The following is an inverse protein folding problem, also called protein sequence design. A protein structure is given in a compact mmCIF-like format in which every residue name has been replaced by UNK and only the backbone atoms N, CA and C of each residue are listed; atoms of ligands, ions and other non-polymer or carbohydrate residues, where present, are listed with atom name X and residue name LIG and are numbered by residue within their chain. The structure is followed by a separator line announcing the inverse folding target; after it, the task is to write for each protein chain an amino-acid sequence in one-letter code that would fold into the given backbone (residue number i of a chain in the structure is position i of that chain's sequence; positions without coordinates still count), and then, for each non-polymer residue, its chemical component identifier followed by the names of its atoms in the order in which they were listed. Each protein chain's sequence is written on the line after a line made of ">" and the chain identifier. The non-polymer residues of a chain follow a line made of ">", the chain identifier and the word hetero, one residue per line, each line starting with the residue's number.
data_IF_719089214811
#
_entry.id   IF_719089214811
#
_cell.length_a   1.000
_cell.length_b   1.000
_cell.length_c   1.000
_cell.angle_alpha   90.00
_cell.angle_beta   90.00
_cell.angle_gamma   90.00
#
_symmetry.space_group_name_H-M   'P 1'
#
loop_
_entity.id
_entity.type
_entity.pdbx_description
1 polymer ?
#
# COMPACT_ATOMS: atom_id res chain seq x y z
N UNK A 1 5.47 -12.21 -18.56
CA UNK A 1 6.57 -13.61 -18.52
C UNK A 1 5.57 -14.62 -19.21
N UNK A 2 5.93 -15.49 -19.67
CA UNK A 2 5.50 -16.64 -19.66
C UNK A 2 4.10 -17.32 -18.64
N UNK A 3 4.87 -17.65 -17.34
CA UNK A 3 4.08 -18.13 -16.50
C UNK A 3 2.86 -17.10 -16.15
N UNK A 4 2.83 -15.89 -16.29
CA UNK A 4 1.89 -14.86 -16.04
C UNK A 4 0.94 -14.59 -17.34
N UNK A 5 1.15 -14.92 -18.50
CA UNK A 5 0.27 -15.15 -19.76
C UNK A 5 -0.45 -16.31 -19.44
N UNK A 6 0.26 -17.52 -18.98
CA UNK A 6 -0.45 -19.03 -19.20
C UNK A 6 -1.18 -18.96 -17.71
N UNK A 7 -0.95 -17.94 -16.63
CA UNK A 7 -2.13 -17.69 -15.38
C UNK A 7 -3.39 -17.25 -15.94
N UNK A 8 -2.93 -15.94 -16.21
CA UNK A 8 -4.32 -14.71 -16.90
C UNK A 8 -5.30 -15.99 -17.84
N UNK A 9 -4.50 -16.10 -18.64
CA UNK A 9 -5.63 -17.40 -19.57
C UNK A 9 -6.13 -18.28 -18.90
N UNK A 10 -5.51 -19.03 -18.09
CA UNK A 10 -6.09 -20.50 -17.18
C UNK A 10 -7.20 -20.11 -16.20
N UNK A 11 -6.99 -18.64 -15.70
CA UNK A 11 -7.65 -17.99 -14.93
C UNK A 11 -9.05 -18.04 -15.52
N UNK A 12 -8.92 -16.74 -17.06
CA UNK A 12 -10.24 -16.89 -17.47
C UNK A 12 -10.85 -18.08 -17.74
N UNK A 13 -10.11 -18.65 -18.38
CA UNK A 13 -10.95 -20.42 -18.89
C UNK A 13 -11.39 -21.14 -17.66
N UNK A 14 -11.05 -20.82 -16.88
CA UNK A 14 -11.60 -21.74 -15.54
C UNK A 14 -12.87 -20.91 -15.20
N UNK A 15 -12.84 -18.94 -15.04
CA UNK A 15 -13.80 -18.63 -14.66
C UNK A 15 -14.75 -19.03 -15.15
N UNK A 16 -14.76 -18.41 -16.79
CA UNK A 16 -15.70 -18.60 -17.38
C UNK A 16 -16.43 -19.87 -17.34
N UNK A 17 -15.45 -21.49 -17.30
CA UNK A 17 -16.37 -22.70 -17.68
C UNK A 17 -17.33 -22.36 -16.27
N UNK A 18 -16.73 -21.95 -15.13
CA UNK A 18 -18.01 -21.94 -13.76
C UNK A 18 -18.60 -20.87 -13.58
N UNK A 19 -18.90 -19.88 -14.01
CA UNK A 19 -19.55 -18.77 -14.21
C UNK A 19 -19.64 -17.70 -13.43
N UNK A 20 -18.06 -17.26 -12.97
CA UNK A 20 -17.78 -16.40 -11.73
C UNK A 20 -16.97 -15.22 -12.38
N UNK A 21 -17.15 -14.40 -12.15
CA UNK A 21 -16.48 -12.93 -12.11
C UNK A 21 -14.77 -13.21 -11.97
N UNK A 22 -13.71 -12.80 -12.72
CA UNK A 22 -12.28 -12.74 -12.54
C UNK A 22 -12.41 -11.53 -12.73
N UNK A 23 -11.07 -11.16 -11.79
CA UNK A 23 -10.26 -9.69 -11.90
C UNK A 23 -8.55 -10.17 -12.08
N UNK A 24 -7.99 -8.94 -12.60
CA UNK A 24 -6.65 -8.91 -12.32
C UNK A 24 -5.91 -7.90 -11.71
N UNK A 25 -5.08 -8.07 -11.02
CA UNK A 25 -4.23 -7.08 -10.46
C UNK A 25 -2.97 -6.83 -10.49
N UNK A 26 -1.72 -6.28 -10.97
CA UNK A 26 -0.93 -6.18 -11.39
C UNK A 26 0.18 -5.27 -10.74
N UNK A 27 0.96 -5.24 -9.67
CA UNK A 27 2.06 -4.51 -9.16
C UNK A 27 3.60 -4.80 -9.93
N UNK A 28 3.47 -3.49 -10.24
CA UNK A 28 5.13 -3.72 -11.44
C UNK A 28 6.61 -2.75 -11.40
N UNK A 29 7.55 -2.40 -11.47
CA UNK A 29 8.04 -1.40 -11.33
C UNK A 29 7.74 -0.38 -12.64
N UNK A 30 7.21 -0.88 -13.51
CA UNK A 30 6.95 -0.62 -15.19
C UNK A 30 8.13 -0.71 -15.89
N UNK A 31 9.23 -1.71 -15.97
CA UNK A 31 10.27 -1.98 -16.85
C UNK A 31 10.08 -3.40 -17.35
N UNK A 32 9.67 -2.45 -18.78
CA UNK A 32 8.54 -3.54 -20.10
C UNK A 32 8.57 -2.80 -21.04
N UNK A 33 8.84 -3.63 -22.44
CA UNK A 33 8.83 -2.83 -23.76
C UNK A 33 7.34 -2.86 -23.44
N UNK A 34 7.04 -1.87 -25.24
CA UNK A 34 5.54 -1.09 -25.32
C UNK A 34 4.52 -2.38 -25.32
N UNK A 35 5.35 -3.43 -26.09
CA UNK A 35 4.40 -4.69 -26.48
C UNK A 35 3.66 -5.47 -25.19
N UNK A 36 4.48 -4.95 -24.02
CA UNK A 36 3.77 -5.93 -22.89
C UNK A 36 3.21 -4.35 -22.38
N UNK A 37 3.79 -3.57 -22.22
CA UNK A 37 2.49 -2.37 -22.14
C UNK A 37 1.60 -2.43 -22.39
N UNK A 38 1.17 -2.79 -23.84
CA UNK A 38 -0.23 -2.65 -24.16
C UNK A 38 -0.61 -3.97 -24.16
N UNK A 39 -0.24 -5.14 -23.83
CA UNK A 39 -1.03 -6.41 -22.95
C UNK A 39 -1.11 -6.04 -22.06
N UNK A 40 -0.84 -5.46 -20.87
CA UNK A 40 -0.78 -5.20 -19.56
C UNK A 40 -1.92 -4.37 -19.63
N UNK A 41 -2.26 -3.34 -20.05
CA UNK A 41 -3.57 -2.38 -20.60
C UNK A 41 -4.21 -3.14 -20.84
N UNK A 42 -4.84 -3.75 -21.70
CA UNK A 42 -5.67 -4.60 -22.33
C UNK A 42 -5.63 -5.62 -21.33
N UNK A 43 -5.16 -6.12 -20.26
CA UNK A 43 -6.09 -7.68 -19.83
C UNK A 43 -5.76 -7.02 -18.11
N UNK A 44 -5.49 -6.50 -17.72
CA UNK A 44 -5.61 -6.16 -15.78
C UNK A 44 -6.07 -5.07 -15.71
N UNK A 45 -7.40 -5.38 -14.68
CA UNK A 45 -8.26 -4.67 -13.98
C UNK A 45 -7.51 -3.45 -13.62
N UNK A 46 -6.89 -3.55 -12.70
CA UNK A 46 -5.89 -2.41 -12.10
C UNK A 46 -4.59 -2.32 -11.75
N UNK A 47 -4.00 -2.13 -12.40
CA UNK A 47 -1.99 -1.54 -12.28
C UNK A 47 -1.97 -1.30 -11.17
N UNK A 48 -1.01 -0.88 -10.28
CA UNK A 48 -0.34 -0.39 -9.02
C UNK A 48 1.23 -0.27 -9.79
N UNK A 49 1.66 0.96 -10.34
CA UNK A 49 3.15 1.37 -10.58
C UNK A 49 3.89 1.76 -10.13
N UNK A 50 4.76 1.39 -9.76
CA UNK A 50 5.78 2.04 -8.86
C UNK A 50 6.66 3.24 -9.19
N UNK A 51 6.33 4.38 -8.98
CA UNK A 51 7.05 5.79 -9.60
C UNK A 51 6.81 6.45 -8.49
N UNK A 52 8.12 6.71 -8.10
CA UNK A 52 8.40 7.84 -7.13
C UNK A 52 8.52 8.99 -7.33
N UNK A 53 8.43 9.67 -8.42
CA UNK A 53 8.26 11.28 -9.16
C UNK A 53 9.08 11.12 -10.23
N UNK A 54 9.29 12.68 -10.09
CA UNK A 54 10.55 12.68 -11.58
C UNK A 54 11.45 12.26 -12.05
N UNK A 55 12.36 12.02 -12.93
CA UNK A 55 13.69 11.69 -12.78
C UNK A 55 14.74 11.90 -11.90
N UNK A 56 15.10 12.91 -11.48
CA UNK A 56 15.89 13.09 -10.56
C UNK A 56 15.59 12.53 -9.39
N UNK A 57 14.06 11.85 -8.81
CA UNK A 57 13.68 11.22 -7.79
C UNK A 57 13.49 9.97 -8.14
N UNK A 58 12.78 9.22 -9.13
CA UNK A 58 13.07 7.70 -9.53
C UNK A 58 14.31 7.47 -9.84
N UNK A 59 15.14 8.12 -10.61
CA UNK A 59 16.46 7.36 -10.77
C UNK A 59 17.31 7.24 -9.84
N UNK A 60 17.35 8.38 -8.55
CA UNK A 60 17.94 7.96 -7.16
C UNK A 60 17.65 7.05 -6.35
N UNK A 61 15.80 6.44 -6.48
CA UNK A 61 15.65 5.43 -5.64
C UNK A 61 15.37 4.17 -5.99
N UNK A 62 15.20 4.24 -7.38
CA UNK A 62 14.87 3.00 -8.23
C UNK A 62 15.89 3.00 -9.53
N UNK A 63 17.16 2.65 -9.25
CA UNK A 63 17.82 2.71 -10.72
C UNK A 63 17.90 1.57 -11.48
N UNK A 64 17.78 1.34 -12.58
CA UNK A 64 18.13 0.08 -13.30
C UNK A 64 18.99 -0.49 -12.47
N UNK A 65 19.00 -1.91 -12.72
CA UNK A 65 20.26 -2.82 -12.17
C UNK A 65 21.52 -2.40 -12.76
N UNK A 66 21.74 -1.77 -13.91
CA UNK A 66 23.16 -1.39 -15.00
C UNK A 66 23.44 -0.27 -14.51
N UNK A 67 22.46 0.91 -13.12
CA UNK A 67 23.24 1.75 -12.84
C UNK A 67 22.33 3.13 -13.84
N UNK A 68 22.04 2.69 -15.33
CA UNK A 68 21.14 3.33 -15.88
C UNK A 68 20.29 3.99 -15.76
N UNK A 69 19.52 5.49 -16.02
CA UNK A 69 18.28 5.66 -15.50
C UNK A 69 17.22 4.58 -16.49
N UNK A 70 16.29 4.39 -15.71
CA UNK A 70 15.09 3.77 -16.55
C UNK A 70 14.04 4.51 -16.22
N UNK A 71 13.33 6.15 -16.42
CA UNK A 71 12.41 7.06 -16.01
C UNK A 71 12.03 6.86 -17.39
N UNK A 72 12.34 7.26 -18.53
CA UNK A 72 11.71 7.89 -19.78
C UNK A 72 11.53 6.51 -20.07
N UNK A 73 11.84 5.23 -20.14
CA UNK A 73 10.68 4.45 -20.38
C UNK A 73 9.08 4.00 -19.15
N UNK A 74 9.75 4.20 -17.65
CA UNK A 74 8.64 4.19 -16.96
C UNK A 74 8.01 4.94 -17.43
N UNK A 75 8.02 6.39 -17.79
CA UNK A 75 7.12 7.53 -17.57
C UNK A 75 6.25 7.64 -19.20
N UNK A 76 7.06 7.25 -20.31
CA UNK A 76 6.12 6.36 -21.24
C UNK A 76 5.35 5.21 -21.16
N UNK A 77 5.46 3.92 -20.09
CA UNK A 77 4.62 2.85 -19.76
C UNK A 77 3.54 3.59 -18.77
N UNK A 78 4.13 5.15 -18.22
CA UNK A 78 2.88 5.17 -17.28
C UNK A 78 1.85 5.79 -18.08
N UNK A 79 2.56 6.69 -18.93
CA UNK A 79 1.19 7.59 -19.99
C UNK A 79 0.30 6.66 -20.82
N UNK A 80 0.86 5.60 -21.34
CA UNK A 80 0.04 4.21 -21.50
C UNK A 80 -0.46 3.64 -20.63
N UNK A 81 -0.57 3.57 -19.94
CA UNK A 81 -1.42 2.50 -19.10
C UNK A 81 -2.70 3.76 -18.85
N UNK A 82 -1.90 5.04 -18.02
CA UNK A 82 -3.35 5.64 -18.25
C UNK A 82 -4.01 6.20 -19.05
N UNK A 83 -3.65 5.60 -20.45
CA UNK A 83 -4.75 6.16 -21.51
C UNK A 83 -5.48 4.37 -21.49
N UNK A 84 -5.01 3.90 -21.47
CA UNK A 84 -5.48 2.18 -21.44
C UNK A 84 -6.90 2.16 -20.79
N UNK A 85 -7.33 0.91 -20.53
CA UNK A 85 -8.78 0.66 -19.98
C UNK A 85 -8.56 0.52 -18.66
N UNK A 86 -7.07 -0.11 -17.66
CA UNK A 86 -7.11 -0.49 -16.95
C UNK A 86 -6.92 1.04 -15.96
N UNK A 87 -7.43 0.79 -14.37
CA UNK A 87 -7.39 1.52 -13.57
C UNK A 87 -6.09 1.95 -13.16
N UNK A 88 -5.34 2.69 -13.17
CA UNK A 88 -3.69 3.29 -13.08
C UNK A 88 -3.15 3.90 -11.51
N UNK A 89 -3.08 3.47 -10.68
CA UNK A 89 -2.60 3.77 -9.65
C UNK A 89 -0.97 3.90 -9.52
N UNK A 90 -0.47 5.03 -9.29
CA UNK A 90 0.76 5.49 -8.50
C UNK A 90 1.44 5.00 -7.21
N UNK A 91 2.13 4.43 -7.46
CA UNK A 91 2.27 3.67 -5.64
C UNK A 91 4.07 4.58 -5.44
N UNK A 92 3.92 5.85 -5.11
CA UNK A 92 5.08 6.65 -4.12
C UNK A 92 5.54 5.86 -2.91
N UNK A 93 6.94 5.68 -2.49
CA UNK A 93 7.82 5.46 -1.52
C UNK A 93 8.61 6.90 -1.37
N UNK A 94 7.88 7.40 -0.31
CA UNK A 94 7.90 8.88 0.73
C UNK A 94 9.38 8.52 1.82
N UNK A 95 10.49 8.94 1.37
CA UNK A 95 11.50 9.08 2.48
C UNK A 95 11.83 10.35 2.68
N UNK A 96 12.52 10.57 3.96
CA UNK A 96 12.75 12.18 4.79
C UNK A 96 13.05 12.61 3.45
N UNK A 97 14.10 12.50 2.50
CA UNK A 97 14.47 13.82 1.41
C UNK A 97 13.45 14.16 0.64
N UNK A 98 12.43 13.40 0.32
CA UNK A 98 11.04 13.75 -0.97
C UNK A 98 10.17 14.02 -0.28
N UNK A 99 9.75 14.11 1.60
CA UNK A 99 8.54 14.35 1.67
C UNK A 99 8.07 16.03 1.59
N UNK A 100 9.20 16.74 2.04
CA UNK A 100 8.68 18.42 1.66
C UNK A 100 8.29 18.46 0.05
N UNK A 101 9.02 17.68 -0.62
CA UNK A 101 8.35 17.56 -2.35
C UNK A 101 7.31 17.15 -2.66
N UNK A 102 6.16 16.38 -1.69
CA UNK A 102 5.15 15.77 -2.35
C UNK A 102 4.13 16.67 -2.94
N UNK A 103 3.86 18.28 -2.50
CA UNK A 103 3.18 18.76 -3.54
C UNK A 103 3.56 18.74 -5.05
N UNK A 104 5.01 19.01 -5.16
CA UNK A 104 5.32 19.01 -6.22
C UNK A 104 5.38 17.40 -6.98
N UNK A 105 5.70 17.02 -6.77
CA UNK A 105 5.10 15.48 -7.13
C UNK A 105 4.06 15.15 -7.47
N UNK A 106 3.06 15.48 -6.63
CA UNK A 106 1.37 15.24 -7.14
C UNK A 106 1.16 15.98 -7.94
N UNK A 107 1.80 17.08 -8.28
CA UNK A 107 1.35 17.96 -9.42
C UNK A 107 1.87 17.73 -10.49
N UNK A 108 3.08 16.92 -10.72
CA UNK A 108 3.51 16.73 -11.70
C UNK A 108 3.42 15.17 -11.81
N UNK A 109 2.68 14.19 -11.33
CA UNK A 109 1.69 12.88 -11.50
C UNK A 109 0.22 13.70 -12.27
N UNK A 110 -0.22 14.55 -11.90
CA UNK A 110 -1.43 15.38 -12.16
C UNK A 110 -1.25 15.92 -14.02
N UNK A 111 -0.30 16.27 -14.07
CA UNK A 111 0.20 17.16 -15.12
C UNK A 111 0.95 16.38 -16.09
N UNK A 112 1.49 15.15 -15.96
CA UNK A 112 2.55 14.41 -17.18
C UNK A 112 1.77 12.61 -16.96
N UNK A 113 1.37 12.22 -16.10
CA UNK A 113 0.73 10.90 -16.09
C UNK A 113 -0.90 10.74 -16.47
N UNK A 114 -1.72 11.72 -15.25
CA UNK A 114 -2.86 11.57 -15.32
C UNK A 114 -3.57 10.53 -15.06
N UNK A 115 -3.45 10.10 -13.63
CA UNK A 115 -3.15 8.15 -12.80
C UNK A 115 -4.85 8.29 -12.70
N UNK A 116 -5.73 7.01 -12.20
CA UNK A 116 -6.83 7.16 -11.75
C UNK A 116 -6.62 7.51 -10.19
N UNK A 117 -5.42 7.53 -9.72
CA UNK A 117 -5.22 7.61 -8.60
C UNK A 117 -3.88 7.26 -8.04
N UNK A 118 -3.27 8.07 -6.99
CA UNK A 118 -1.76 7.94 -6.48
C UNK A 118 -2.01 7.90 -4.68
N UNK A 119 -1.36 6.65 -4.31
CA UNK A 119 -0.71 5.86 -3.05
C UNK A 119 0.67 6.43 -2.73
N UNK A 120 0.26 7.66 -1.42
CA UNK A 120 1.66 8.15 -1.05
C UNK A 120 2.00 7.00 0.40
N UNK A 121 3.07 6.17 0.10
CA UNK A 121 3.29 5.39 1.56
C UNK A 121 4.51 6.21 1.86
N UNK A 122 4.72 5.79 3.36
CA UNK A 122 6.08 6.17 4.22
C UNK A 122 6.57 4.64 3.93
N UNK A 123 7.99 5.39 3.19
CA UNK A 123 9.26 4.39 4.05
C UNK A 123 9.03 3.63 5.25
N UNK A 124 9.38 2.11 5.12
CA UNK A 124 9.64 1.59 6.29
C UNK A 124 10.98 1.42 6.63
N UNK A 125 11.39 1.64 7.81
CA UNK A 125 12.56 1.21 8.65
C UNK A 125 12.83 -0.36 8.65
N UNK A 126 13.91 -0.50 7.83
CA UNK A 126 14.04 -2.08 7.58
C UNK A 126 15.72 -2.29 7.39
N UNK A 127 16.26 -3.87 7.50
CA UNK A 127 17.75 -3.72 7.80
C UNK A 127 18.32 -2.94 5.68
N UNK A 128 17.17 -3.28 5.15
CA UNK A 128 18.06 -2.88 3.86
C UNK A 128 17.88 -1.39 3.43
N UNK A 129 17.01 -0.84 4.26
CA UNK A 129 16.71 0.69 4.03
C UNK A 129 17.84 1.61 4.48
N UNK A 130 18.03 0.89 5.62
CA UNK A 130 18.95 1.02 6.71
C UNK A 130 20.63 1.19 6.24
N UNK A 131 20.47 0.12 5.42
CA UNK A 131 21.70 -0.41 4.63
C UNK A 131 22.17 0.59 3.27
N UNK A 132 21.00 1.21 2.44
CA UNK A 132 20.79 1.82 1.91
C UNK A 132 21.13 3.35 2.04
N UNK A 133 21.38 3.73 3.42
CA UNK A 133 21.08 5.22 4.32
C UNK A 133 19.73 5.82 3.70
N UNK A 134 18.58 4.60 3.40
CA UNK A 134 17.47 5.45 3.55
C UNK A 134 16.66 6.06 5.10
N UNK A 135 16.30 6.85 4.98
CA UNK A 135 15.45 7.23 6.25
C UNK A 135 13.69 7.59 5.60
N UNK A 136 13.12 7.01 6.92
CA UNK A 136 11.37 7.29 6.84
C UNK A 136 11.13 8.50 7.15
N UNK A 137 10.41 9.60 7.19
CA UNK A 137 10.05 10.61 7.07
C UNK A 137 9.50 10.93 8.18
N UNK A 138 9.21 12.41 8.81
CA UNK A 138 9.00 12.23 10.16
C UNK A 138 7.66 12.24 9.86
N UNK A 139 6.89 11.63 11.28
CA UNK A 139 5.37 11.41 10.72
C UNK A 139 4.77 12.79 10.58
N UNK A 140 4.87 13.41 11.66
CA UNK A 140 3.81 14.94 11.36
C UNK A 140 3.82 15.62 9.75
N UNK A 141 5.44 15.53 9.46
CA UNK A 141 5.63 16.37 8.40
C UNK A 141 5.00 15.74 7.23
N UNK A 142 5.15 14.65 7.27
CA UNK A 142 4.39 13.30 5.93
C UNK A 142 3.27 13.28 6.19
N UNK A 143 2.25 13.82 7.22
CA UNK A 143 0.93 13.60 7.21
C UNK A 143 0.89 15.08 6.64
N UNK A 144 1.33 16.19 6.85
CA UNK A 144 0.98 17.91 6.44
C UNK A 144 1.09 17.68 5.05
N UNK A 145 2.45 17.26 4.30
CA UNK A 145 2.80 17.19 2.90
C UNK A 145 1.80 16.21 1.96
N UNK A 146 1.54 15.17 2.92
CA UNK A 146 0.32 14.17 2.35
C UNK A 146 -0.63 15.02 1.88
N UNK A 147 -1.44 15.98 2.96
CA UNK A 147 -2.75 16.66 3.02
C UNK A 147 -2.64 18.08 1.85
N UNK A 148 -1.20 18.50 1.72
CA UNK A 148 -1.18 19.36 0.82
C UNK A 148 -0.49 18.66 -0.71
N UNK A 149 -0.27 17.68 -1.10
CA UNK A 149 -0.34 17.13 -2.10
C UNK A 149 -1.84 16.16 -2.55
N UNK A 150 -2.34 15.86 -1.74
CA UNK A 150 -3.73 15.85 -1.72
C UNK A 150 -4.70 16.62 -2.14
N UNK A 151 -4.71 18.10 -1.78
CA UNK A 151 -5.17 19.02 -2.37
C UNK A 151 -4.93 19.69 -3.77
N UNK A 152 -3.35 19.26 -4.30
CA UNK A 152 -2.96 19.56 -5.44
C UNK A 152 -3.90 18.60 -6.53
N UNK A 153 -3.73 17.40 -6.01
CA UNK A 153 -4.01 16.16 -7.16
C UNK A 153 -6.38 16.41 -7.01
N UNK A 154 -6.50 16.45 -5.95
CA UNK A 154 -8.20 16.68 -5.88
C UNK A 154 -8.21 18.35 -6.89
N UNK A 155 -7.20 19.35 -7.52
CA UNK A 155 -7.83 19.83 -8.40
C UNK A 155 -7.98 19.59 -10.00
N UNK A 156 -7.22 18.25 -9.97
CA UNK A 156 -7.64 17.23 -10.87
C UNK A 156 -8.20 16.40 -11.09
N UNK A 157 -9.18 15.64 -9.94
CA UNK A 157 -10.46 15.10 -9.74
C UNK A 157 -8.98 13.65 -9.89
N UNK A 158 -8.42 13.61 -9.47
CA UNK A 158 -7.19 12.36 -8.84
C UNK A 158 -7.05 12.41 -7.06
N UNK A 159 -7.52 11.54 -6.80
CA UNK A 159 -7.35 10.84 -5.27
C UNK A 159 -6.45 10.56 -5.07
N UNK A 160 -5.78 10.83 -3.74
CA UNK A 160 -4.53 10.58 -2.87
C UNK A 160 -5.28 9.91 -1.83
N UNK A 161 -4.41 8.30 -1.72
CA UNK A 161 -4.20 7.63 -0.77
C UNK A 161 -3.53 7.45 0.18
N UNK A 162 -3.97 7.18 1.40
CA UNK A 162 -3.12 6.60 2.38
C UNK A 162 -3.51 5.45 3.10
N UNK A 163 -3.00 3.97 2.47
CA UNK A 163 -3.49 2.63 3.25
C UNK A 163 -4.35 3.15 4.26
N UNK A 164 -3.69 3.08 5.29
CA UNK A 164 -4.34 3.12 6.64
C UNK A 164 -5.52 4.53 7.13
N UNK A 165 -5.47 5.31 6.32
CA UNK A 165 -6.13 6.29 6.28
C UNK A 165 -7.54 6.75 5.20
N UNK A 166 -7.81 5.36 4.84
CA UNK A 166 -9.22 5.50 4.27
C UNK A 166 -10.70 5.04 4.63
N UNK A 167 -11.13 6.45 4.88
CA UNK A 167 -12.03 6.83 5.36
C UNK A 167 -13.18 5.53 5.31
N UNK A 168 -13.84 5.74 4.25
CA UNK A 168 -14.67 4.67 2.90
C UNK A 168 -14.67 3.62 3.45
N UNK A 169 -13.80 3.03 4.21
CA UNK A 169 -13.51 1.70 4.63
C UNK A 169 -13.89 1.00 6.02
N UNK A 170 -14.84 0.17 6.48
CA UNK A 170 -14.65 -0.07 7.65
C UNK A 170 -14.00 -1.38 7.18
N UNK A 171 -13.01 -1.90 8.44
CA UNK A 171 -12.53 -3.74 8.32
C UNK A 171 -12.10 -3.51 9.79
N UNK A 172 -11.73 -4.78 10.21
CA UNK A 172 -11.06 -5.68 11.55
C UNK A 172 -9.91 -5.67 11.09
N UNK A 173 -9.42 -5.89 10.22
CA UNK A 173 -8.21 -6.56 9.75
C UNK A 173 -7.21 -5.63 8.33
N UNK A 174 -6.33 -4.55 8.82
CA UNK A 174 -5.73 -4.13 7.52
C UNK A 174 -5.29 -4.65 5.75
N UNK A 175 -5.48 -6.03 6.12
CA UNK A 175 -4.98 -6.71 4.87
C UNK A 175 -5.80 -8.43 4.66
N UNK A 176 -6.55 -9.10 3.70
CA UNK A 176 -7.20 -9.99 4.05
C UNK A 176 -6.08 -11.37 4.27
N UNK A 177 -5.68 -11.77 5.58
CA UNK A 177 -4.87 -12.64 6.08
C UNK A 177 -5.53 -13.68 6.47
N UNK A 178 -5.63 -14.76 5.53
CA UNK A 178 -5.84 -15.87 5.69
C UNK A 178 -7.53 -15.90 5.54
N UNK A 179 -8.10 -15.13 4.94
CA UNK A 179 -9.32 -14.90 4.90
C UNK A 179 -9.76 -15.20 2.87
N UNK A 180 -8.92 -13.71 2.49
CA UNK A 180 -9.39 -13.85 0.85
C UNK A 180 -8.38 -13.86 0.38
N UNK A 181 -6.45 -14.36 0.89
CA UNK A 181 -5.67 -14.26 0.28
C UNK A 181 -4.86 -15.48 0.11
N UNK A 182 -4.76 -16.05 -1.18
CA UNK A 182 -3.72 -17.12 -1.04
C UNK A 182 -2.80 -16.60 -1.41
N UNK A 183 -1.36 -16.72 -0.93
CA UNK A 183 -0.26 -16.64 -1.85
C UNK A 183 0.89 -17.77 -2.06
N UNK A 184 1.24 -18.32 -3.00
CA UNK A 184 1.98 -19.71 -3.57
C UNK A 184 3.10 -18.70 -3.85
N UNK A 185 4.27 -19.40 -3.07
CA UNK A 185 5.61 -19.23 -3.49
C UNK A 185 5.91 -20.21 -4.45
N UNK A 186 7.31 -19.79 -4.95
CA UNK A 186 7.81 -20.82 -6.14
C UNK A 186 8.29 -22.17 -5.53
N UNK A 187 8.50 -21.75 -4.34
CA UNK A 187 9.00 -23.67 -4.05
C UNK A 187 7.35 -24.88 -3.63
N UNK A 188 6.35 -23.79 -3.49
CA UNK A 188 5.02 -24.31 -3.57
C UNK A 188 4.36 -24.30 -2.01
N UNK A 189 5.46 -23.69 -1.49
CA UNK A 189 4.54 -22.74 0.04
C UNK A 189 3.54 -21.99 -0.32
N UNK A 190 2.19 -22.25 0.83
CA UNK A 190 1.45 -21.43 0.60
C UNK A 190 1.05 -20.84 1.96
N UNK A 191 1.17 -19.10 2.05
CA UNK A 191 1.37 -18.38 2.78
C UNK A 191 -0.08 -17.35 2.26
N UNK A 192 -0.24 -16.33 3.58
CA UNK A 192 -1.20 -15.47 3.91
C UNK A 192 -0.64 -14.12 3.43
N UNK A 193 0.74 -14.07 3.55
CA UNK A 193 1.44 -12.63 3.46
C UNK A 193 2.67 -12.71 2.37
N UNK A 194 3.13 -11.83 1.34
CA UNK A 194 3.75 -11.56 0.17
C UNK A 194 5.19 -11.30 0.82
N UNK A 195 5.04 -10.79 1.95
CA UNK A 195 6.81 -10.41 2.78
C UNK A 195 7.57 -11.94 2.51
N UNK A 196 8.96 -11.42 2.94
CA UNK A 196 9.42 -12.62 3.19
C UNK A 196 9.47 -13.06 4.86
N UNK A 197 9.55 -14.54 4.50
CA UNK A 197 9.71 -15.50 6.14
C UNK A 197 10.17 -14.87 7.06
N UNK A 198 11.18 -14.61 6.73
CA UNK A 198 12.06 -13.76 7.87
C UNK A 198 11.78 -12.51 8.51
N UNK A 199 10.93 -11.55 7.68
CA UNK A 199 10.17 -10.46 8.41
C UNK A 199 9.06 -10.81 9.11
N UNK A 200 8.19 -11.52 8.51
CA UNK A 200 7.07 -11.95 9.44
C UNK A 200 7.59 -12.93 10.61
N UNK A 201 8.30 -14.02 10.53
CA UNK A 201 8.94 -14.96 11.79
C UNK A 201 9.80 -13.49 12.51
N UNK A 202 10.31 -12.61 12.29
CA UNK A 202 11.06 -11.44 12.84
C UNK A 202 10.32 -10.63 14.16
N UNK A 203 8.75 -10.87 13.60
CA UNK A 203 7.72 -10.40 14.20
C UNK A 203 7.03 -11.35 14.74
N UNK A 204 7.74 -12.62 15.13
CA UNK A 204 6.60 -13.34 16.13
C UNK A 204 5.43 -14.13 15.29
N UNK A 205 5.62 -13.93 14.02
CA UNK A 205 4.54 -14.38 13.04
C UNK A 205 4.65 -15.83 12.45
N UNK A 206 3.97 -16.59 12.35
CA UNK A 206 3.75 -17.82 11.30
C UNK A 206 2.47 -17.60 10.60
N UNK A 207 2.67 -16.96 9.46
CA UNK A 207 1.80 -16.94 8.08
C UNK A 207 1.55 -17.95 7.11
N UNK A 208 2.29 -18.56 6.96
CA UNK A 208 2.44 -20.03 5.68
C UNK A 208 1.63 -20.98 6.91
N UNK A 209 0.60 -21.30 6.15
CA UNK A 209 -0.41 -22.26 5.95
C UNK A 209 -1.04 -23.82 4.92
N UNK A 210 -0.12 -23.92 4.23
CA UNK A 210 -0.11 -25.26 3.55
C UNK A 210 1.05 -24.90 2.44
N UNK A 211 0.76 -26.21 1.53
CA UNK A 211 1.36 -26.36 0.27
C UNK A 211 1.14 -26.84 -0.38
N UNK A 212 1.46 -26.72 -1.50
CA UNK A 212 1.38 -27.57 -3.42
C UNK A 212 2.48 -28.77 -3.22
N UNK A 213 1.23 -29.83 -3.43
CA UNK A 213 2.44 -31.08 -3.15
C UNK A 213 2.53 -31.05 -4.69
N UNK A 214 3.65 -31.81 -5.54
CA UNK A 214 3.54 -31.97 -6.46
C UNK A 214 3.50 -33.32 -7.06
N UNK A 215 2.38 -33.65 -7.64
CA UNK A 215 2.24 -35.28 -8.22
C UNK A 215 3.08 -35.17 -9.20
N UNK A 216 3.08 -36.96 -9.77
CA UNK A 216 3.75 -37.47 -11.28
C UNK A 216 3.45 -36.19 -12.31
N UNK A 217 1.97 -35.52 -12.49
CA UNK A 217 2.23 -34.76 -13.22
C UNK A 217 1.29 -33.55 -12.85
N UNK A 218 1.29 -32.35 -13.72
CA UNK A 218 0.18 -30.97 -13.43
C UNK A 218 -0.76 -31.44 -12.65
N UNK A 219 -1.33 -32.45 -13.42
CA UNK A 219 -2.92 -32.89 -12.81
C UNK A 219 -3.08 -33.24 -11.64
N UNK A 220 -1.54 -33.78 -11.02
CA UNK A 220 -1.84 -34.15 -10.11
C UNK A 220 -1.31 -33.63 -8.47
N UNK A 221 -0.91 -32.44 -8.72
CA UNK A 221 -0.91 -31.54 -7.42
C UNK A 221 -1.87 -31.70 -6.80
N UNK A 222 -1.38 -31.90 -5.45
CA UNK A 222 -2.36 -31.55 -4.48
C UNK A 222 -2.30 -30.31 -3.23
N UNK A 223 -3.08 -29.36 -3.07
CA UNK A 223 -3.02 -28.18 -1.93
C UNK A 223 -3.25 -28.65 -0.89
N UNK A 224 -2.24 -28.93 0.15
CA UNK A 224 -2.31 -29.11 1.74
C UNK A 224 -2.95 -27.81 2.64
N UNK A 225 -3.70 -27.89 3.39
CA UNK A 225 -3.55 -26.97 3.95
C UNK A 225 -3.81 -27.21 4.98
N UNK A 226 -3.07 -26.56 6.41
CA UNK A 226 -2.78 -26.75 7.98
C UNK A 226 -4.23 -25.89 8.22
N UNK A 227 -4.89 -26.60 8.45
CA UNK A 227 -6.29 -25.78 9.27
C UNK A 227 -6.07 -25.06 10.82
N UNK A 228 -5.23 -25.30 11.39
CA UNK A 228 -5.18 -25.11 12.72
C UNK A 228 -4.13 -23.65 12.55
N UNK A 229 -3.28 -23.86 11.72
CA UNK A 229 -2.26 -22.59 11.32
C UNK A 229 -3.17 -21.35 10.45
N UNK A 230 -4.21 -21.87 10.15
CA UNK A 230 -4.84 -20.89 9.12
C UNK A 230 -5.81 -20.40 10.03
N UNK A 231 -6.68 -20.75 10.78
CA UNK A 231 -7.00 -20.60 12.11
C UNK A 231 -6.79 -19.64 13.20
N UNK A 232 -5.42 -19.53 13.09
CA UNK A 232 -4.34 -18.68 13.75
C UNK A 232 -4.57 -17.24 13.31
N UNK A 233 -4.27 -17.31 12.03
CA UNK A 233 -3.72 -16.54 11.27
C UNK A 233 -5.21 -15.59 11.17
N UNK A 234 -6.05 -16.22 10.99
CA UNK A 234 -7.75 -15.38 10.83
C UNK A 234 -7.73 -14.45 12.36
N UNK A 235 -7.24 -14.89 13.34
CA UNK A 235 -7.20 -14.09 14.36
C UNK A 235 -6.72 -12.87 14.82
N UNK A 236 -5.28 -12.58 14.18
CA UNK A 236 -4.93 -11.48 13.46
C UNK A 236 -6.08 -10.14 13.21
N UNK A 237 -6.24 -9.25 14.25
CA UNK A 237 -7.40 -8.42 14.11
C UNK A 237 -7.07 -7.20 14.90
N UNK A 238 -7.72 -6.18 14.71
CA UNK A 238 -7.59 -4.84 15.25
C UNK A 238 -8.52 -4.90 16.92
N UNK A 239 -9.41 -6.35 16.87
CA UNK A 239 -9.93 -6.31 18.59
C UNK A 239 -8.80 -6.48 19.42
N UNK A 240 -7.98 -7.77 18.88
CA UNK A 240 -6.83 -8.01 19.82
C UNK A 240 -5.88 -7.43 20.35
N UNK A 241 -5.59 -6.06 19.32
CA UNK A 241 -4.63 -4.92 19.69
C UNK A 241 -5.28 -3.81 21.08
N UNK A 242 -4.80 -4.06 22.17
CA UNK A 242 -4.94 -2.71 23.32
C UNK A 242 -5.15 -1.34 22.75
N UNK A 243 -3.58 -0.98 21.94
CA UNK A 243 -3.94 0.69 21.76
C UNK A 243 -4.53 0.78 20.91
N UNK A 244 -5.52 -0.03 20.12
CA UNK A 244 -6.93 0.41 19.04
C UNK A 244 -7.90 0.32 19.84
N UNK A 245 -8.11 0.17 20.98
CA UNK A 245 -9.33 -0.37 21.40
C UNK A 245 -10.01 1.50 21.76
N UNK A 246 -9.25 1.90 22.33
CA UNK A 246 -9.47 3.62 21.98
C UNK A 246 -9.25 4.58 21.20
N UNK A 247 -8.83 3.92 19.70
CA UNK A 247 -8.82 4.55 18.79
C UNK A 247 -9.91 4.80 17.81
N UNK A 248 -9.82 6.55 17.53
CA UNK A 248 -10.77 6.55 16.42
C UNK A 248 -10.52 6.06 14.86
N UNK A 249 -9.46 5.73 14.71
CA UNK A 249 -9.42 5.36 13.49
C UNK A 249 -9.01 3.74 13.54
N UNK A 250 -9.57 2.70 14.58
CA UNK A 250 -9.44 1.53 15.20
C UNK A 250 -10.04 0.64 13.32
N UNK A 251 -11.05 1.37 13.15
CA UNK A 251 -11.57 0.16 11.87
C UNK A 251 -11.87 0.79 10.61
N UNK A 252 -10.69 2.15 10.68
CA UNK A 252 -10.60 2.22 9.00
C UNK A 252 -8.74 1.88 8.86
N UNK A 253 -7.97 2.21 9.66
CA UNK A 253 -6.52 1.77 9.87
C UNK A 253 -6.55 -0.15 10.00
N UNK A 254 -7.45 -0.55 11.00
CA UNK A 254 -7.37 -1.77 11.12
C UNK A 254 -5.74 -2.54 12.02
N UNK A 255 -5.63 -1.58 12.70
CA UNK A 255 -4.36 -1.90 13.27
C UNK A 255 -2.91 -1.65 12.41
N UNK A 256 -3.22 -1.67 10.87
CA UNK A 256 -2.11 -1.57 10.21
C UNK A 256 -1.29 -2.85 9.71
N UNK A 257 -0.35 -2.99 8.85
CA UNK A 257 0.20 -4.02 8.78
C UNK A 257 0.85 -5.02 10.08
N UNK A 258 0.61 -6.19 10.15
CA UNK A 258 0.48 -7.19 11.17
C UNK A 258 1.93 -7.29 11.60
N UNK A 259 2.54 -7.25 10.12
CA UNK A 259 4.37 -7.40 10.41
C UNK A 259 5.14 -6.61 10.89
N UNK A 260 4.94 -5.22 9.59
CA UNK A 260 5.56 -3.88 9.77
C UNK A 260 5.17 -3.33 11.11
N UNK A 261 4.09 -3.16 11.99
CA UNK A 261 3.45 -2.44 12.93
C UNK A 261 3.18 -3.38 14.02
N UNK A 262 3.78 -4.36 13.71
CA UNK A 262 3.81 -5.39 15.54
C UNK A 262 4.10 -5.03 16.33
N UNK A 263 5.73 -4.03 16.44
CA UNK A 263 6.50 -3.82 17.61
C UNK A 263 5.03 -3.03 18.35
N UNK A 264 4.34 -1.76 17.62
CA UNK A 264 3.45 -1.02 18.50
C UNK A 264 1.95 -1.59 18.77
N UNK A 265 1.43 -2.54 17.50
CA UNK A 265 0.26 -2.95 18.18
C UNK A 265 0.18 -4.19 19.50
N UNK A 266 1.65 -4.42 19.79
CA UNK A 266 1.86 -5.15 21.05
C UNK A 266 2.74 -4.31 22.36
N UNK A 267 2.68 -3.38 21.84
CA UNK A 267 2.98 -2.48 22.72
C UNK A 267 2.05 -1.41 23.59
N UNK A 268 2.88 -0.45 24.39
CA UNK A 268 2.19 0.75 25.05
C UNK A 268 1.85 2.17 24.74
N UNK A 269 3.09 1.82 23.38
CA UNK A 269 2.83 3.49 22.96
C UNK A 269 2.88 3.50 21.25
N UNK A 270 2.31 4.36 20.85
CA UNK A 270 1.92 4.99 19.03
C UNK A 270 3.38 5.21 18.46
N UNK A 271 3.62 4.45 17.28
CA UNK A 271 4.45 4.69 16.35
C UNK A 271 4.02 5.27 15.35
N UNK A 272 4.98 6.21 14.48
CA UNK A 272 5.22 6.76 13.28
C UNK A 272 3.66 6.58 12.52
N UNK A 273 3.43 5.26 12.22
CA UNK A 273 1.99 4.65 11.62
C UNK A 273 0.75 5.45 12.27
N UNK A 274 0.91 5.07 13.68
CA UNK A 274 -0.20 5.55 13.99
C UNK A 274 -0.45 7.19 14.04
N UNK A 275 0.56 7.72 14.52
CA UNK A 275 0.84 9.22 14.17
C UNK A 275 0.37 9.44 13.03
N UNK A 276 0.71 9.60 11.84
CA UNK A 276 0.77 9.75 10.18
C UNK A 276 -0.76 9.01 10.21
N UNK A 277 -1.54 7.84 10.46
CA UNK A 277 -2.51 7.52 10.01
C UNK A 277 -3.79 8.44 10.94
N UNK A 278 -3.48 8.49 12.18
CA UNK A 278 -4.83 9.48 12.83
C UNK A 278 -4.39 10.98 12.39
N UNK A 279 -3.10 11.80 12.07
CA UNK A 279 -3.20 12.85 11.55
C UNK A 279 -3.84 12.85 10.17
N UNK A 280 -3.49 12.19 9.37
CA UNK A 280 -3.92 12.50 8.03
C UNK A 280 -5.77 12.42 7.95
N UNK A 281 -5.87 10.87 9.06
CA UNK A 281 -7.53 11.18 8.84
C UNK A 281 -8.46 12.20 9.91
N UNK A 282 -7.85 13.10 10.65
CA UNK A 282 -8.34 14.12 10.63
C UNK A 282 -8.49 15.01 10.34
N UNK A 283 -7.64 15.57 9.19
CA UNK A 283 -7.65 16.48 7.87
C UNK A 283 -8.74 16.18 6.71
N UNK A 284 -8.57 14.55 6.64
CA UNK A 284 -9.73 14.43 5.81
C UNK A 284 -11.05 14.43 6.49
N UNK A 285 -11.28 14.35 7.49
CA UNK A 285 -12.98 14.69 8.66
C UNK A 285 -13.04 15.56 8.35
N UNK A 286 -11.78 17.01 8.19
CA UNK A 286 -12.29 18.28 8.15
C UNK A 286 -12.51 18.73 6.71
N UNK A 287 -12.43 18.35 5.99
CA UNK A 287 -12.56 18.26 4.79
C UNK A 287 -13.83 17.97 4.19
N UNK A 288 -14.12 16.56 4.86
CA UNK A 288 -15.82 16.05 4.83
C UNK A 288 -17.01 16.73 5.44
N UNK A 289 -16.44 17.97 6.57
CA UNK A 289 -17.30 18.40 7.13
C UNK A 289 -17.30 19.73 6.97
N UNK A 290 -16.54 20.23 5.61
CA UNK A 290 -16.55 21.40 4.88
C UNK A 290 -15.95 22.41 5.94
N UNK A 291 -15.26 21.94 6.71
CA UNK A 291 -14.41 23.13 7.94
C UNK A 291 -13.53 23.41 7.83
N UNK A 292 -13.72 24.50 6.34
CA UNK A 292 -12.27 24.91 5.84
C UNK A 292 -10.67 25.77 6.68
N UNK A 293 -11.88 26.47 7.71
CA UNK A 293 -10.53 27.18 9.00
C UNK A 293 -10.42 25.92 9.45
N UNK A 294 -10.75 25.20 9.75
CA UNK A 294 -9.86 24.23 10.95
C UNK A 294 -9.01 23.43 9.90
N UNK A 295 -9.47 23.06 8.97
CA UNK A 295 -8.51 21.94 8.39
C UNK A 295 -7.09 23.38 7.91
N UNK A 296 -7.33 24.33 7.68
CA UNK A 296 -6.46 25.27 7.33
C UNK A 296 -5.09 25.35 8.48
N UNK A 297 -5.97 25.82 9.66
CA UNK A 297 -5.18 25.70 11.26
C UNK A 297 -4.44 24.49 11.24
N UNK A 298 -4.95 23.46 11.02
CA UNK A 298 -4.40 21.75 10.87
C UNK A 298 -3.28 21.86 9.93
N UNK A 299 -3.47 22.21 8.67
CA UNK A 299 -2.15 22.51 7.94
C UNK A 299 -1.25 22.76 8.07
N UNK A 300 -0.81 24.00 9.32
CA UNK A 300 -0.10 25.18 10.00
C UNK A 300 0.92 24.21 10.85
N UNK A 301 0.23 23.55 11.85
CA UNK A 301 0.88 22.99 12.44
C UNK A 301 0.02 21.54 13.32
N UNK A 302 0.26 20.54 12.86
CA UNK A 302 -1.09 19.24 12.79
C UNK A 302 -0.67 18.67 14.66
N UNK A 303 0.93 19.15 14.83
CA UNK A 303 1.29 17.88 16.42
C UNK A 303 0.72 18.99 17.38
N UNK A 304 0.62 20.85 17.42
CA UNK A 304 -0.17 21.36 18.07
C UNK A 304 -1.38 21.40 18.37
N UNK A 305 -2.08 21.24 16.72
CA UNK A 305 -3.38 21.18 16.67
C UNK A 305 -3.98 19.74 17.78
N UNK A 306 -3.27 18.53 17.49
CA UNK A 306 -3.31 16.97 17.79
C UNK A 306 -3.28 17.34 19.62
N UNK A 307 -1.93 18.09 20.10
CA UNK A 307 -1.89 17.98 21.52
C UNK A 307 -3.10 18.28 22.25
N UNK A 308 -4.04 19.89 21.90
CA UNK A 308 -4.95 20.54 22.05
C UNK A 308 -6.30 19.62 21.77
N UNK A 309 -6.16 18.75 20.86
CA UNK A 309 -7.64 18.40 20.70
C UNK A 309 -7.50 17.28 21.75
N UNK A 310 -6.21 16.32 22.61
CA UNK A 310 -6.14 15.90 23.50
C UNK A 310 -6.39 15.91 24.44
N UNK A 311 -5.72 17.25 25.00
CA UNK A 311 -5.86 18.02 25.80
C UNK A 311 -7.35 18.26 26.44
N UNK A 312 -8.15 18.51 25.24
CA UNK A 312 -9.92 18.64 25.30
C UNK A 312 -10.38 16.95 25.74
N UNK A 313 -9.78 16.49 25.19
CA UNK A 313 -10.46 14.63 25.17
C UNK A 313 -10.40 14.23 26.74
N UNK A 314 -9.05 14.61 27.58
CA UNK A 314 -8.60 14.57 28.68
C UNK A 314 -9.23 14.76 29.72
N UNK A 315 -9.55 16.36 29.86
CA UNK A 315 -11.01 16.87 30.56
C UNK A 315 -12.36 16.34 30.25
N UNK A 316 -12.75 15.55 29.35
CA UNK A 316 -14.08 15.01 28.84
C UNK A 316 -14.35 13.32 29.53
N UNK A 317 -12.74 12.80 30.19
CA UNK A 317 -12.80 11.24 31.09
C UNK A 317 -12.64 11.38 32.53
#
# INVERSE_FOLDING_TARGET
>A
SQVVHFAVEYAKARAAALDLPVRFEVITNGLFNQATCAWVADTFDTVLLSLDGPADIQDRYRPAHNGRSAFELIRQNAICLAQGECELILRTCVTHETVTRLPEIAQWFAEEIIPDGVCFESLVNTPASQAAGLEPPEAWEFARQFCLAADRLEAYGIPARLSTAELETCQVSFCPLGKDAMIVDSDGTVSACYLLPEDWKRAGLQLDYGGILAGDGPADASLKIDSQALEAIRRLNVDEYPLCSACFCRYHCAGGCHVKHRAALCGETRDDLCIRTRAVSVARLLKQLEADDLYQQWLQDPQAQAASVLQAVDIMQ
#
